data_IF_729104767126
#
_entry.id   IF_729104767126
#
_cell.length_a   1.000
_cell.length_b   1.000
_cell.length_c   1.000
_cell.angle_alpha   90.00
_cell.angle_beta   90.00
_cell.angle_gamma   90.00
#
_symmetry.space_group_name_H-M   'P 1'
#
loop_
_entity.id
_entity.type
_entity.pdbx_description
1 polymer ?
#
# COMPACT_ATOMS: atom_id res chain seq x y z
N UNK A 1 4.74 -11.09 8.34
CA UNK A 1 4.67 -9.87 8.32
C UNK A 1 5.36 -8.63 6.78
N UNK A 2 6.62 -9.43 7.05
CA UNK A 2 7.33 -8.75 5.35
C UNK A 2 6.54 -9.09 4.26
N UNK A 3 6.06 -10.56 4.32
CA UNK A 3 5.67 -10.96 2.69
C UNK A 3 4.22 -10.30 2.33
N UNK A 4 3.46 -10.04 3.72
CA UNK A 4 2.48 -9.02 3.79
C UNK A 4 2.79 -7.43 3.25
N UNK A 5 3.78 -6.99 3.69
CA UNK A 5 4.03 -5.73 3.61
C UNK A 5 4.16 -5.46 2.37
N UNK A 6 5.34 -6.62 2.08
CA UNK A 6 5.66 -6.16 0.38
C UNK A 6 4.19 -6.23 -0.69
N UNK A 7 3.31 -7.28 -0.40
CA UNK A 7 1.82 -7.49 -1.43
C UNK A 7 1.72 -6.25 -0.92
N UNK A 8 0.97 -5.86 -0.18
CA UNK A 8 0.52 -4.35 0.30
C UNK A 8 0.87 -3.79 -0.56
N UNK A 9 2.55 -3.13 -0.55
CA UNK A 9 3.06 -2.17 -1.82
C UNK A 9 3.00 -2.59 -3.03
N UNK A 10 3.15 -3.83 -3.63
CA UNK A 10 2.62 -4.11 -5.02
C UNK A 10 1.31 -3.44 -5.12
N UNK A 11 0.45 -4.19 -4.46
CA UNK A 11 -0.89 -4.15 -4.56
C UNK A 11 -1.30 -2.02 -4.74
N UNK A 12 -0.53 -1.48 -3.86
CA UNK A 12 -0.97 -0.44 -3.53
C UNK A 12 -0.40 0.70 -4.73
N UNK A 13 1.08 -0.06 -4.93
CA UNK A 13 1.28 0.99 -6.36
C UNK A 13 0.80 0.42 -7.74
N UNK A 14 0.36 -0.56 -7.50
CA UNK A 14 -0.46 -0.97 -8.92
C UNK A 14 -2.06 -0.42 -8.93
N UNK A 15 -2.43 -0.38 -7.52
CA UNK A 15 -3.87 0.62 -7.35
C UNK A 15 -3.52 1.94 -7.52
N UNK A 16 -2.56 2.86 -7.06
CA UNK A 16 -2.71 3.85 -7.89
C UNK A 16 -2.33 4.09 -8.75
N UNK A 17 -1.61 3.60 -9.77
CA UNK A 17 -1.40 3.62 -11.16
C UNK A 17 -3.16 3.39 -12.15
N UNK A 18 -3.84 2.26 -11.76
CA UNK A 18 -4.80 1.37 -12.03
C UNK A 18 -5.91 2.93 -11.60
N UNK A 19 -5.99 3.36 -10.85
CA UNK A 19 -6.71 5.07 -10.29
C UNK A 19 -6.49 5.76 -10.74
N UNK A 20 -5.77 5.85 -11.68
CA UNK A 20 -5.19 7.57 -12.21
C UNK A 20 -5.60 7.11 -13.74
N UNK A 21 -5.99 5.73 -13.97
CA UNK A 21 -6.82 5.75 -15.53
C UNK A 21 -8.14 5.89 -15.63
N UNK A 22 -8.45 5.54 -14.19
CA UNK A 22 -10.07 5.92 -13.81
C UNK A 22 -10.77 7.31 -13.71
N UNK A 23 -11.71 7.24 -14.37
CA UNK A 23 -12.63 9.01 -14.16
C UNK A 23 -13.48 8.91 -12.73
N UNK A 24 -13.84 10.10 -12.59
CA UNK A 24 -14.77 10.58 -11.28
C UNK A 24 -14.21 9.63 -10.23
N UNK A 25 -15.38 9.58 -9.24
CA UNK A 25 -15.24 9.09 -7.61
C UNK A 25 -14.77 8.11 -7.94
N UNK A 26 -14.69 6.90 -8.83
CA UNK A 26 -14.19 5.45 -8.64
C UNK A 26 -12.99 5.85 -8.13
N UNK A 27 -12.12 6.80 -9.34
CA UNK A 27 -10.41 7.10 -9.26
C UNK A 27 -10.00 7.43 -8.15
N UNK A 28 -10.62 8.18 -7.53
CA UNK A 28 -10.22 8.97 -6.30
C UNK A 28 -10.64 7.84 -5.03
N UNK A 29 -11.77 6.84 -5.04
CA UNK A 29 -12.12 5.91 -4.15
C UNK A 29 -10.72 4.93 -4.33
N UNK A 30 -10.55 4.59 -5.27
CA UNK A 30 -9.01 3.78 -5.51
C UNK A 30 -7.80 4.05 -5.08
N UNK A 31 -7.56 5.17 -5.78
CA UNK A 31 -6.10 6.21 -4.92
C UNK A 31 -6.46 6.02 -3.34
N UNK A 32 -7.74 6.86 -2.90
CA UNK A 32 -7.44 6.67 -1.29
C UNK A 32 -7.41 4.81 -1.12
N UNK A 33 -7.91 3.86 -0.99
CA UNK A 33 -7.50 2.65 -0.79
C UNK A 33 -6.39 2.29 -1.08
N UNK A 34 -5.75 2.95 -2.11
CA UNK A 34 -4.34 2.16 -2.69
C UNK A 34 -3.14 2.79 -1.90
N UNK A 35 -3.57 4.43 -1.59
CA UNK A 35 -2.52 5.16 -0.74
C UNK A 35 -2.67 4.36 0.79
N UNK A 36 -3.69 3.74 1.20
CA UNK A 36 -3.85 3.67 3.03
C UNK A 36 -3.02 2.15 2.64
N UNK A 37 -3.14 1.25 0.92
CA UNK A 37 -2.30 0.02 1.46
C UNK A 37 -0.89 0.15 1.65
N UNK A 38 -0.50 1.44 0.77
CA UNK A 38 1.03 1.26 0.51
C UNK A 38 1.60 2.26 2.38
N UNK A 39 0.93 3.06 2.66
CA UNK A 39 1.01 3.56 4.57
C UNK A 39 1.10 2.30 5.10
N UNK A 40 -0.15 1.29 4.84
CA UNK A 40 0.11 -0.20 6.11
C UNK A 40 1.44 -0.98 5.51
N UNK A 41 1.56 -1.32 4.02
CA UNK A 41 2.90 -1.73 4.06
C UNK A 41 4.23 -0.94 4.19
N UNK A 42 4.64 0.04 4.40
CA UNK A 42 5.53 0.68 4.64
C UNK A 42 5.54 0.18 6.62
N UNK A 43 4.06 0.37 7.36
CA UNK A 43 3.69 0.84 8.53
C UNK A 43 4.69 -0.92 8.88
N UNK A 44 4.10 -1.97 8.18
CA UNK A 44 4.53 -3.61 8.54
C UNK A 44 5.88 -3.93 8.57
N UNK A 45 6.82 -2.79 7.54
CA UNK A 45 8.03 -3.42 7.09
C UNK A 45 9.09 -2.47 8.24
N UNK A 46 8.21 -1.58 8.74
CA UNK A 46 8.84 -0.48 10.17
C UNK A 46 9.43 -1.39 11.35
N UNK A 47 7.09 -2.03 11.79
CA UNK A 47 7.73 -3.12 12.63
C UNK A 47 8.56 -4.04 12.71
N UNK A 48 8.50 -4.71 11.40
CA UNK A 48 9.32 -6.36 10.87
C UNK A 48 11.02 -5.77 11.12
N UNK A 49 11.40 -4.02 10.76
CA UNK A 49 12.46 -4.13 11.08
C UNK A 49 12.90 -4.08 12.39
N UNK A 50 12.10 -3.12 13.13
CA UNK A 50 12.48 -2.73 14.79
C UNK A 50 12.65 -4.42 15.36
N UNK A 51 11.47 -5.09 15.58
CA UNK A 51 11.49 -6.98 15.74
C UNK A 51 12.87 -7.52 15.91
N UNK A 52 13.69 -6.97 14.30
CA UNK A 52 15.21 -7.38 14.23
C UNK A 52 16.10 -7.47 15.40
N UNK A 53 15.84 -5.89 16.23
CA UNK A 53 16.46 -5.73 17.16
C UNK A 53 16.39 -5.73 18.77
N UNK A 54 15.65 -6.88 19.17
CA UNK A 54 15.52 -7.31 20.33
C UNK A 54 15.76 -9.08 20.24
#
# INVERSE_FOLDING_TARGET
>A
MKTIAILLLIVGVVGIALGGMMYGDIGIAAMIGSSTAVLSGIGFLLQAKSKKTN
#
